data_IF_886315272238
#
_entry.id   IF_886315272238
#
_cell.length_a   1.000
_cell.length_b   1.000
_cell.length_c   1.000
_cell.angle_alpha   90.00
_cell.angle_beta   90.00
_cell.angle_gamma   90.00
#
_symmetry.space_group_name_H-M   'P 1'
#
loop_
_entity.id
_entity.type
_entity.pdbx_description
1 polymer ?
#
# COMPACT_ATOMS: atom_id res chain seq x y z
N UNK A 1 -5.05 6.89 14.92
CA UNK A 1 -4.66 7.46 14.33
C UNK A 1 -3.64 8.60 14.46
N UNK A 2 -3.54 8.89 15.33
CA UNK A 2 -2.37 10.04 15.89
C UNK A 2 -1.09 8.79 16.15
N UNK A 3 -0.78 8.12 16.27
CA UNK A 3 0.52 7.13 16.30
C UNK A 3 1.47 7.54 14.87
N UNK A 4 0.70 6.62 13.80
CA UNK A 4 1.55 6.77 12.98
C UNK A 4 1.77 8.43 12.39
N UNK A 5 0.49 9.63 12.20
CA UNK A 5 1.43 10.71 12.18
C UNK A 5 2.53 11.27 12.97
N UNK A 6 2.60 10.65 14.21
CA UNK A 6 3.85 10.73 14.84
C UNK A 6 5.22 9.44 14.90
N UNK A 7 5.18 8.72 13.52
CA UNK A 7 6.38 8.25 13.36
C UNK A 7 6.11 6.96 14.42
N UNK A 8 5.14 6.74 15.16
CA UNK A 8 4.87 5.93 16.53
C UNK A 8 4.88 4.33 15.81
N UNK A 9 5.56 3.43 16.33
CA UNK A 9 5.48 1.98 15.69
C UNK A 9 5.04 1.30 17.03
N UNK A 10 3.72 1.07 16.89
CA UNK A 10 3.42 0.01 18.17
C UNK A 10 2.94 -1.28 18.01
N UNK A 11 3.74 -2.28 19.12
CA UNK A 11 3.13 -3.71 18.16
C UNK A 11 1.44 -4.09 18.47
N UNK A 12 1.10 -3.35 19.18
CA UNK A 12 -0.58 -3.91 19.45
C UNK A 12 -1.41 -3.39 18.11
N UNK A 13 -0.39 -2.16 17.02
CA UNK A 13 -1.19 -1.70 16.15
C UNK A 13 -0.85 -2.38 14.88
N UNK A 14 0.33 -2.69 15.01
CA UNK A 14 1.25 -3.40 13.91
C UNK A 14 0.58 -5.45 14.17
N UNK A 15 0.17 -5.74 15.11
CA UNK A 15 -0.48 -7.14 15.51
C UNK A 15 -1.73 -7.08 14.71
N UNK A 16 -2.68 -5.92 15.16
CA UNK A 16 -4.03 -5.57 14.62
C UNK A 16 -4.19 -5.89 13.01
N UNK A 17 -2.53 -4.89 12.81
CA UNK A 17 -3.20 -5.35 11.25
C UNK A 17 -2.77 -6.24 10.08
N UNK A 18 -1.42 -7.18 11.13
CA UNK A 18 -1.48 -8.49 10.17
C UNK A 18 -2.56 -9.72 10.37
N UNK A 19 -3.33 -9.83 11.68
CA UNK A 19 -4.38 -10.17 12.11
C UNK A 19 -5.35 -10.06 10.79
N UNK A 20 -5.56 -8.42 10.55
CA UNK A 20 -6.80 -8.12 9.79
C UNK A 20 -6.50 -8.56 8.61
N UNK A 21 -5.40 -8.59 8.00
CA UNK A 21 -4.68 -8.98 6.55
C UNK A 21 -4.82 -10.97 6.74
N UNK A 22 -4.63 -11.31 7.43
CA UNK A 22 -4.52 -12.72 7.68
C UNK A 22 -5.79 -13.08 7.04
N UNK A 23 -6.84 -12.35 8.21
CA UNK A 23 -8.08 -12.73 7.90
C UNK A 23 -8.81 -12.34 6.45
N UNK A 24 -8.29 -11.55 5.92
CA UNK A 24 -8.82 -11.17 4.16
C UNK A 24 -8.24 -12.24 3.37
N UNK A 25 -7.14 -13.09 4.01
CA UNK A 25 -6.17 -13.97 3.04
C UNK A 25 -7.35 -15.07 3.07
N UNK A 26 -7.99 -15.29 4.34
CA UNK A 26 -8.34 -16.30 4.40
C UNK A 26 -9.91 -15.97 3.34
N UNK A 27 -10.53 -15.21 3.56
CA UNK A 27 -11.39 -14.51 2.61
C UNK A 27 -10.96 -14.61 0.79
N UNK A 28 -10.38 -15.23 0.57
CA UNK A 28 -9.36 -15.86 -0.85
C UNK A 28 -8.95 -14.39 -1.41
N UNK A 29 -8.31 -13.04 -0.96
CA UNK A 29 -7.97 -12.06 -1.20
C UNK A 29 -6.19 -12.46 -1.45
N UNK A 30 -5.52 -11.84 -2.66
CA UNK A 30 -4.04 -12.17 -3.34
C UNK A 30 -3.50 -10.74 -2.56
N UNK A 31 -3.85 -10.11 -2.54
CA UNK A 31 -2.82 -8.73 -2.15
C UNK A 31 -3.37 -7.82 -1.56
N UNK A 32 -2.91 -7.07 -1.00
CA UNK A 32 -3.80 -5.73 0.36
C UNK A 32 -2.94 -4.24 -0.36
N UNK A 33 -3.85 -3.65 -0.38
CA UNK A 33 -3.40 -2.19 -1.29
C UNK A 33 -3.21 -1.41 0.30
N UNK A 34 -1.98 -1.01 0.60
CA UNK A 34 -1.43 0.38 1.77
C UNK A 34 -2.46 1.73 1.22
N UNK A 35 -3.37 2.29 1.62
CA UNK A 35 -4.16 3.14 0.64
C UNK A 35 -4.17 4.43 1.63
N UNK A 36 -3.17 4.83 2.56
CA UNK A 36 -2.74 5.54 3.12
C UNK A 36 -1.29 5.81 3.04
N UNK A 37 -1.39 7.26 3.29
CA UNK A 37 0.51 7.19 3.56
C UNK A 37 0.91 6.96 4.92
N UNK A 38 0.02 6.40 6.15
CA UNK A 38 0.67 6.40 7.51
C UNK A 38 1.07 4.82 7.33
N UNK A 39 0.24 4.12 6.33
CA UNK A 39 0.04 2.42 6.87
C UNK A 39 1.51 2.04 6.41
N UNK A 40 2.43 2.39 5.31
CA UNK A 40 3.34 1.86 5.37
C UNK A 40 4.64 2.30 6.04
N UNK A 41 4.34 2.28 7.36
CA UNK A 41 5.01 2.93 8.99
C UNK A 41 4.77 1.97 9.17
N UNK A 42 4.01 1.15 9.50
CA UNK A 42 4.23 -0.19 10.39
C UNK A 42 3.88 -1.73 9.66
N UNK A 43 3.06 -1.51 8.34
CA UNK A 43 2.76 -2.89 7.56
C UNK A 43 4.18 -2.23 6.05
N UNK A 44 4.65 -3.43 5.77
CA UNK A 44 5.54 -3.97 4.51
C UNK A 44 5.33 -5.55 4.33
N UNK A 45 5.92 -5.31 3.06
CA UNK A 45 6.06 -6.86 2.13
C UNK A 45 6.29 -7.74 3.48
N UNK A 46 7.58 -7.58 4.13
CA UNK A 46 8.50 -8.19 4.86
C UNK A 46 7.61 -8.65 6.12
N UNK A 47 6.77 -8.20 6.36
CA UNK A 47 5.62 -8.52 7.45
C UNK A 47 4.35 -8.53 7.69
N UNK A 48 3.71 -8.40 6.59
CA UNK A 48 2.61 -8.72 5.64
C UNK A 48 1.92 -10.16 5.56
N UNK A 49 1.17 -10.65 6.17
CA UNK A 49 0.82 -12.34 5.32
C UNK A 49 0.11 -12.55 3.65
N UNK A 50 -0.28 -11.08 3.04
CA UNK A 50 -0.11 -11.05 1.96
C UNK A 50 0.49 -9.85 1.04
N UNK A 51 0.88 -10.27 -0.05
CA UNK A 51 1.76 -8.95 -0.49
C UNK A 51 1.06 -8.18 -0.97
N UNK A 52 2.37 -6.52 -0.32
CA UNK A 52 1.45 -5.41 -0.30
C UNK A 52 1.18 -4.76 -1.52
N UNK A 53 0.68 -3.20 -1.72
CA UNK A 53 0.56 -2.56 -2.67
C UNK A 53 0.71 -1.12 -2.34
N UNK A 54 2.02 -0.57 -2.09
CA UNK A 54 1.78 0.96 -1.42
C UNK A 54 1.56 2.11 -2.22
N UNK A 55 0.40 2.26 -2.42
CA UNK A 55 -0.26 3.23 -2.98
C UNK A 55 0.55 4.45 -3.54
N UNK A 56 1.33 4.71 -2.56
CA UNK A 56 1.66 6.27 -2.47
C UNK A 56 3.31 5.80 -3.61
N UNK A 57 3.96 4.90 -3.30
CA UNK A 57 4.88 4.44 -4.03
C UNK A 57 4.55 4.42 -5.24
N UNK A 58 3.68 3.41 -5.34
CA UNK A 58 3.26 2.97 -6.83
C UNK A 58 2.60 4.68 -7.97
N UNK A 59 2.41 5.64 -7.09
CA UNK A 59 1.26 6.76 -7.28
C UNK A 59 2.97 7.53 -8.09
N UNK A 60 3.99 7.60 -6.92
CA UNK A 60 4.94 8.23 -7.71
C UNK A 60 6.10 8.07 -8.52
N UNK A 61 5.87 6.52 -8.94
CA UNK A 61 6.54 5.93 -9.88
C UNK A 61 5.56 6.19 -11.07
N UNK A 62 4.43 6.10 -10.77
CA UNK A 62 3.84 6.45 -12.05
C UNK A 62 3.58 8.17 -12.65
N UNK A 63 3.92 8.75 -11.34
CA UNK A 63 4.03 10.66 -12.26
C UNK A 63 5.43 11.05 -11.97
N UNK A 64 6.62 10.00 -11.61
CA UNK A 64 8.03 10.06 -12.62
C UNK A 64 8.31 9.71 -14.09
N UNK A 65 7.33 8.39 -13.90
CA UNK A 65 7.35 7.98 -15.43
C UNK A 65 6.83 8.75 -16.41
N UNK A 66 5.56 9.57 -15.81
CA UNK A 66 4.65 10.50 -17.21
C UNK A 66 5.33 11.97 -17.09
N UNK A 67 6.52 11.97 -15.98
CA UNK A 67 7.07 13.34 -16.23
C UNK A 67 8.11 13.21 -16.87
N UNK A 68 8.59 11.90 -17.33
CA UNK A 68 10.21 11.67 -17.88
C UNK A 68 10.00 11.13 -19.18
N UNK A 69 8.75 10.59 -19.60
CA UNK A 69 7.95 9.89 -20.60
C UNK A 69 6.92 10.28 -21.26
N UNK A 70 6.60 11.71 -21.19
CA UNK A 70 5.47 12.65 -21.75
C UNK A 70 4.93 12.25 -22.65
N UNK A 71 5.23 11.55 -23.64
CA UNK A 71 4.34 10.92 -24.76
C UNK A 71 3.51 9.76 -24.99
N UNK A 72 3.64 9.25 -23.86
CA UNK A 72 3.16 7.76 -24.21
C UNK A 72 1.88 7.20 -23.23
N UNK A 73 0.80 8.32 -22.71
CA UNK A 73 -0.65 7.91 -21.42
C UNK A 73 -1.50 8.54 -22.19
N UNK A 74 -1.88 8.70 -23.47
CA UNK A 74 -3.27 8.93 -23.62
C UNK A 74 -4.10 7.58 -23.31
N UNK A 75 -4.75 7.52 -22.58
CA UNK A 75 -5.41 6.44 -22.79
C UNK A 75 -6.53 6.85 -23.42
N UNK A 76 -6.11 6.68 -24.69
CA UNK A 76 -6.82 6.11 -26.22
C UNK A 76 -7.46 4.93 -25.63
N UNK A 77 -8.59 4.79 -25.68
CA UNK A 77 -9.64 3.44 -25.28
C UNK A 77 -8.93 2.58 -24.20
N UNK A 78 -10.05 2.55 -23.24
CA UNK A 78 -10.56 1.37 -22.10
C UNK A 78 -11.70 0.86 -22.60
N UNK A 79 -11.94 -0.13 -23.27
CA UNK A 79 -13.60 -0.34 -23.69
C UNK A 79 -14.54 -0.55 -23.38
#
# INVERSE_FOLDING_TARGET
MYELVNGIQNDESVQYFQDLIARMKLCGCNAVVLGCTGVPIIITDSNSPLPTLDSTRLLAHAALHHAINPRHERHEGAP
#
